data_IF_772390553512
#
_entry.id   IF_772390553512
#
_cell.length_a   1.000
_cell.length_b   1.000
_cell.length_c   1.000
_cell.angle_alpha   90.00
_cell.angle_beta   90.00
_cell.angle_gamma   90.00
#
_symmetry.space_group_name_H-M   'P 1'
#
loop_
_entity.id
_entity.type
_entity.pdbx_description
1 polymer ?
#
# COMPACT_ATOMS: atom_id res chain seq x y z
N UNK A 1 35.97 3.42 5.24
CA UNK A 1 34.89 3.94 3.93
C UNK A 1 35.66 5.06 3.33
N UNK A 2 35.22 4.71 2.19
CA UNK A 2 36.38 6.38 1.11
C UNK A 2 35.39 7.44 1.20
N UNK A 3 35.80 8.87 0.81
CA UNK A 3 35.53 9.61 1.10
C UNK A 3 34.20 9.60 0.01
N UNK A 4 34.09 9.03 -0.90
CA UNK A 4 32.80 9.00 -2.05
C UNK A 4 32.01 8.26 -1.72
N UNK A 5 32.27 7.16 -0.80
CA UNK A 5 30.97 6.66 -0.22
C UNK A 5 30.33 7.10 0.92
N UNK A 6 30.94 8.40 2.00
CA UNK A 6 30.22 9.25 2.97
C UNK A 6 29.53 10.25 1.76
N UNK A 7 29.81 10.42 1.07
CA UNK A 7 29.40 11.34 0.30
C UNK A 7 28.15 11.14 -0.49
N UNK A 8 28.20 9.91 -1.07
CA UNK A 8 27.07 9.32 -1.95
C UNK A 8 26.19 8.99 -0.37
N UNK A 9 26.56 8.65 0.91
CA UNK A 9 25.45 8.21 1.97
C UNK A 9 25.09 9.63 2.00
N UNK A 10 25.63 10.91 2.05
CA UNK A 10 25.11 12.36 2.86
C UNK A 10 24.33 12.63 2.13
N UNK A 11 24.24 12.48 0.18
CA UNK A 11 23.06 13.02 -0.44
C UNK A 11 22.10 11.94 -0.71
N UNK A 12 22.47 11.29 -0.17
CA UNK A 12 21.09 9.75 -0.34
C UNK A 12 19.94 10.38 1.46
N UNK A 13 20.98 10.50 2.33
CA UNK A 13 20.54 11.23 3.19
C UNK A 13 19.48 12.66 2.79
N UNK A 14 19.88 13.90 2.43
CA UNK A 14 19.74 15.33 1.91
C UNK A 14 18.22 14.89 1.66
N UNK A 15 18.23 13.73 0.66
CA UNK A 15 16.78 13.42 -0.55
C UNK A 15 16.13 12.89 -0.04
N UNK A 16 16.26 11.90 1.20
CA UNK A 16 15.21 11.60 2.70
C UNK A 16 14.99 12.41 3.45
N UNK A 17 14.01 13.10 3.42
CA UNK A 17 13.89 14.16 4.23
C UNK A 17 12.51 13.92 4.95
N UNK A 18 12.42 12.65 5.32
CA UNK A 18 12.28 12.05 6.80
C UNK A 18 10.56 12.17 7.36
N UNK A 19 9.75 10.88 6.39
CA UNK A 19 9.19 10.37 7.40
C UNK A 19 8.85 8.75 6.23
N UNK A 20 8.52 7.66 7.12
CA UNK A 20 8.05 6.78 6.31
C UNK A 20 6.71 6.56 5.63
N UNK A 21 5.89 7.53 5.59
CA UNK A 21 4.50 8.31 4.80
C UNK A 21 4.82 8.67 3.34
N UNK A 22 4.18 8.63 2.89
CA UNK A 22 4.40 8.93 1.53
C UNK A 22 2.76 8.56 0.59
N UNK A 23 2.04 7.81 1.25
CA UNK A 23 0.44 8.60 0.29
C UNK A 23 -0.17 9.85 0.13
N UNK A 24 0.23 10.23 -1.50
CA UNK A 24 -0.56 11.49 -1.51
C UNK A 24 -1.84 11.02 -2.01
N UNK A 25 -2.86 12.31 -1.50
CA UNK A 25 -4.24 11.99 -2.10
C UNK A 25 -4.68 11.77 -3.71
N UNK A 26 -4.94 10.92 -4.28
CA UNK A 26 -5.61 10.68 -5.30
C UNK A 26 -6.24 11.87 -6.18
N UNK A 27 -5.77 12.34 -7.16
CA UNK A 27 -6.06 13.83 -8.61
C UNK A 27 -7.21 12.68 -9.14
N UNK A 28 -8.18 13.75 -8.77
CA UNK A 28 -10.36 12.69 -9.25
C UNK A 28 -9.94 12.41 -10.97
N UNK A 29 -10.15 11.08 -11.39
CA UNK A 29 -10.07 10.90 -13.15
C UNK A 29 -11.89 10.20 -12.94
N UNK A 30 -12.65 11.08 -13.62
CA UNK A 30 -13.92 10.61 -13.94
C UNK A 30 -14.11 9.28 -15.07
N UNK A 31 -12.60 8.79 -15.44
CA UNK A 31 -12.90 7.26 -16.35
C UNK A 31 -12.47 6.51 -15.20
N UNK A 32 -12.47 6.42 -13.66
CA UNK A 32 -11.96 5.85 -12.92
C UNK A 32 -13.03 4.95 -12.69
N UNK A 33 -13.04 3.66 -12.65
CA UNK A 33 -14.28 2.28 -12.68
C UNK A 33 -14.56 2.49 -11.46
N UNK A 34 -15.89 2.35 -11.00
CA UNK A 34 -16.37 1.96 -9.72
C UNK A 34 -16.42 -0.11 -9.62
N UNK A 35 -15.93 -1.45 -8.71
CA UNK A 35 -16.36 -1.98 -8.26
C UNK A 35 -18.08 -2.40 -8.41
N UNK A 36 -18.48 -2.91 -9.35
CA UNK A 36 -20.08 -3.37 -9.19
C UNK A 36 -19.93 -4.40 -8.12
N UNK A 37 -21.17 -4.04 -6.93
CA UNK A 37 -21.32 -4.65 -5.70
C UNK A 37 -22.94 -5.37 -6.06
N UNK A 38 -22.82 -6.37 -5.95
CA UNK A 38 -24.61 -6.80 -5.88
C UNK A 38 -25.23 -7.05 -4.52
N UNK A 39 -26.47 -6.41 -4.83
CA UNK A 39 -27.04 -5.96 -3.42
C UNK A 39 -27.37 -7.01 -2.50
N UNK A 40 -27.94 -8.30 -2.97
CA UNK A 40 -28.22 -9.63 -2.41
C UNK A 40 -27.32 -10.22 -1.17
N UNK A 41 -25.87 -9.99 -1.26
CA UNK A 41 -24.66 -10.33 -0.60
C UNK A 41 -24.92 -10.17 1.30
N UNK A 42 -25.44 -11.89 1.58
CA UNK A 42 -25.52 -11.50 3.11
C UNK A 42 -23.79 -11.83 3.64
N UNK A 43 -23.27 -10.88 4.60
CA UNK A 43 -21.81 -10.94 5.09
C UNK A 43 -21.67 -11.56 6.49
N UNK A 44 -20.68 -11.98 6.37
CA UNK A 44 -20.78 -12.60 7.75
C UNK A 44 -20.61 -11.72 8.87
N UNK A 45 -20.38 -12.08 10.09
CA UNK A 45 -20.29 -10.49 11.27
C UNK A 45 -18.40 -10.28 11.58
N UNK A 46 -17.53 -11.61 11.20
CA UNK A 46 -16.18 -11.53 10.80
C UNK A 46 -15.61 -11.71 9.46
N UNK A 47 -14.66 -11.93 8.99
CA UNK A 47 -14.16 -12.30 7.88
C UNK A 47 -12.88 -11.51 7.96
N UNK A 48 -11.62 -12.49 6.96
CA UNK A 48 -10.28 -12.43 7.14
C UNK A 48 -9.72 -12.80 5.96
N UNK A 49 -9.17 -12.13 5.05
CA UNK A 49 -8.16 -12.68 4.16
C UNK A 49 -6.40 -12.73 4.87
N UNK A 50 -6.35 -12.48 6.10
CA UNK A 50 -5.53 -12.64 6.39
C UNK A 50 -3.99 -13.73 6.16
N UNK A 51 -4.83 -14.89 6.57
CA UNK A 51 -3.93 -16.33 6.06
C UNK A 51 -3.77 -15.97 4.94
N UNK A 52 -4.91 -15.67 4.05
CA UNK A 52 -3.69 -15.94 2.73
C UNK A 52 -3.24 -14.58 2.10
N UNK A 53 -2.73 -13.72 3.01
CA UNK A 53 -1.66 -12.49 2.33
C UNK A 53 -0.67 -12.94 2.41
N UNK A 54 0.56 -12.34 1.32
CA UNK A 54 2.04 -12.30 1.40
C UNK A 54 2.37 -12.38 2.97
N UNK A 55 3.40 -12.58 3.38
CA UNK A 55 4.21 -12.20 4.09
C UNK A 55 4.19 -10.38 4.30
N UNK A 56 4.13 -10.01 5.56
CA UNK A 56 4.41 -8.65 5.77
C UNK A 56 5.65 -8.63 5.26
N UNK A 57 6.03 -7.32 4.60
CA UNK A 57 7.03 -6.53 4.16
C UNK A 57 7.44 -5.44 5.22
N UNK A 58 8.38 -4.92 5.40
CA UNK A 58 9.19 -3.74 5.81
C UNK A 58 9.72 -2.91 5.18
N UNK A 59 9.17 -1.46 4.71
CA UNK A 59 9.45 -0.31 3.86
C UNK A 59 10.47 0.84 4.33
N UNK A 60 10.83 0.41 5.17
CA UNK A 60 11.91 1.18 6.04
C UNK A 60 11.78 2.37 6.49
N UNK A 61 12.77 3.24 6.29
CA UNK A 61 12.71 5.22 5.91
C UNK A 61 11.72 5.58 4.87
N UNK A 62 11.71 4.93 3.90
CA UNK A 62 11.31 5.69 2.64
C UNK A 62 9.98 5.44 2.41
N UNK A 63 9.71 6.50 1.65
CA UNK A 63 8.22 7.24 1.76
C UNK A 63 7.11 6.21 0.64
N UNK A 64 7.74 4.86 0.44
CA UNK A 64 7.34 3.92 -0.62
C UNK A 64 5.64 3.60 -0.53
N UNK A 65 4.65 3.67 0.78
CA UNK A 65 4.05 2.74 1.02
C UNK A 65 2.63 2.61 0.22
N UNK A 66 2.20 3.35 -1.27
CA UNK A 66 2.19 3.25 -1.97
C UNK A 66 2.55 2.06 -2.83
N UNK A 67 3.99 1.61 -2.98
CA UNK A 67 4.39 0.89 -4.05
C UNK A 67 4.17 -0.33 -3.05
N UNK A 68 4.34 -0.63 -1.72
CA UNK A 68 4.36 -1.66 -1.23
C UNK A 68 2.56 -2.16 -0.58
N UNK A 69 2.07 -1.16 -0.21
CA UNK A 69 0.62 -1.61 -0.51
C UNK A 69 0.26 -2.18 -2.18
N UNK A 70 1.02 -1.94 -2.85
CA UNK A 70 0.82 -2.57 -4.17
C UNK A 70 1.24 -3.78 -4.77
N UNK A 71 2.79 -3.82 -4.21
CA UNK A 71 3.42 -5.06 -4.67
C UNK A 71 2.74 -6.28 -3.74
N UNK A 72 2.18 -5.92 -2.92
CA UNK A 72 1.33 -7.13 -1.56
C UNK A 72 0.36 -7.60 -2.22
N UNK A 73 -0.36 -6.18 -2.47
CA UNK A 73 -2.01 -6.92 -3.46
C UNK A 73 -1.55 -7.55 -5.03
N UNK A 74 -0.64 -7.08 -5.85
CA UNK A 74 -0.48 -7.78 -6.54
C UNK A 74 -0.17 -9.53 -6.53
N UNK A 75 1.04 -9.40 -5.74
CA UNK A 75 1.44 -10.46 -5.24
C UNK A 75 0.49 -11.91 -4.44
N UNK A 76 -0.35 -10.79 -3.72
CA UNK A 76 -1.65 -11.81 -3.22
C UNK A 76 -2.18 -12.59 -4.41
N UNK A 77 -2.75 -11.54 -5.89
CA UNK A 77 -3.52 -11.94 -6.82
C UNK A 77 -2.99 -13.22 -7.26
N UNK A 78 -1.88 -13.29 -7.83
CA UNK A 78 -0.90 -13.69 -8.60
C UNK A 78 -0.64 -15.48 -7.55
N UNK A 79 -0.55 -14.85 -6.30
CA UNK A 79 -0.81 -16.13 -5.27
C UNK A 79 -1.95 -17.55 -5.24
N UNK A 80 -3.19 -16.65 -5.77
CA UNK A 80 -4.44 -16.74 -5.58
C UNK A 80 -4.68 -17.51 -6.60
N UNK A 81 -4.25 -17.10 -8.22
CA UNK A 81 -4.28 -17.26 -9.38
C UNK A 81 -2.73 -18.53 -9.66
N UNK A 82 -2.35 -18.88 -8.44
CA UNK A 82 -1.47 -20.17 -8.59
C UNK A 82 0.11 -19.50 -9.85
N UNK A 83 -0.07 -18.02 -10.01
CA UNK A 83 0.90 -17.44 -10.85
C UNK A 83 2.15 -17.16 -10.54
N UNK A 84 2.43 -17.07 -9.87
CA UNK A 84 3.46 -16.94 -8.64
C UNK A 84 3.63 -16.60 -7.33
N UNK A 85 4.79 -16.86 -6.65
CA UNK A 85 5.02 -16.60 -5.19
C UNK A 85 5.79 -15.53 -4.16
N UNK A 86 6.81 -15.08 -5.31
CA UNK A 86 7.54 -14.42 -4.93
C UNK A 86 7.33 -12.93 -4.77
N UNK A 87 8.38 -12.04 -4.23
CA UNK A 87 8.01 -10.70 -3.91
C UNK A 87 8.13 -9.70 -5.37
N UNK A 88 7.39 -8.98 -5.38
CA UNK A 88 7.68 -7.44 -6.21
C UNK A 88 8.11 -6.19 -5.95
N UNK A 89 9.03 -5.98 -7.12
CA UNK A 89 10.03 -5.14 -6.52
C UNK A 89 9.41 -3.49 -6.30
N UNK A 90 9.29 -3.45 -5.06
CA UNK A 90 8.70 -2.07 -4.63
C UNK A 90 9.13 -1.10 -4.68
N UNK A 91 11.11 -1.06 -4.98
CA UNK A 91 11.47 0.26 -5.91
C UNK A 91 11.29 0.20 -7.31
N UNK A 92 11.27 -0.71 -8.00
CA UNK A 92 10.60 -0.67 -9.48
C UNK A 92 9.36 0.37 -9.58
N UNK A 93 7.79 -0.55 -8.60
CA UNK A 93 6.88 0.43 -8.75
C UNK A 93 7.15 2.07 -8.42
N UNK A 94 7.89 2.12 -6.81
CA UNK A 94 7.59 3.56 -6.45
C UNK A 94 8.69 4.22 -7.13
N UNK A 95 10.11 4.33 -8.11
CA UNK A 95 10.61 4.65 -9.13
C UNK A 95 9.43 5.39 -10.26
N UNK A 96 9.01 4.35 -10.74
CA UNK A 96 7.97 4.70 -12.06
C UNK A 96 6.42 5.72 -11.83
N UNK A 97 6.88 5.29 -10.15
CA UNK A 97 5.27 6.23 -9.58
C UNK A 97 5.65 7.44 -9.43
N UNK A 98 6.79 8.04 -8.84
CA UNK A 98 7.80 9.04 -8.94
C UNK A 98 8.30 9.65 -10.23
N UNK A 99 8.15 8.74 -11.66
CA UNK A 99 8.69 9.16 -12.75
C UNK A 99 7.38 9.73 -13.67
N UNK A 100 6.05 8.95 -13.06
CA UNK A 100 4.81 9.54 -13.46
C UNK A 100 4.55 11.26 -13.03
N UNK A 101 4.84 11.31 -11.24
CA UNK A 101 4.95 12.50 -10.72
C UNK A 101 5.88 13.65 -10.86
N UNK A 102 7.09 13.35 -11.56
CA UNK A 102 8.02 14.03 -12.13
C UNK A 102 9.02 14.41 -10.49
N UNK A 103 9.39 13.41 -10.01
CA UNK A 103 9.96 13.53 -8.39
C UNK A 103 10.76 12.67 -8.14
N UNK A 104 11.69 11.84 -9.41
CA UNK A 104 12.74 10.62 -9.02
C UNK A 104 13.52 11.15 -7.65
N UNK A 105 14.24 12.36 -8.15
CA UNK A 105 15.38 12.54 -7.12
C UNK A 105 15.09 12.98 -5.75
N UNK A 106 13.69 12.88 -5.40
CA UNK A 106 13.27 12.91 -3.99
C UNK A 106 12.42 12.34 -3.66
N UNK A 107 12.49 11.92 -1.68
CA UNK A 107 11.28 10.89 -1.29
C UNK A 107 10.26 12.05 -1.35
N UNK A 108 9.03 11.66 -2.25
CA UNK A 108 7.90 12.38 -2.30
C UNK A 108 6.84 11.79 -2.01
N UNK A 109 7.20 10.48 -1.55
CA UNK A 109 5.70 9.64 -1.92
C UNK A 109 4.90 9.23 -3.21
N UNK A 110 3.87 9.34 -3.28
CA UNK A 110 3.07 8.90 -4.76
C UNK A 110 1.56 8.71 -4.51
N UNK A 111 0.87 9.10 -5.61
CA UNK A 111 -0.76 8.80 -5.55
C UNK A 111 -0.57 7.08 -5.76
N UNK A 112 -2.03 6.69 -5.12
CA UNK A 112 -2.09 4.95 -5.11
C UNK A 112 -2.36 4.70 -6.70
N UNK A 113 -2.83 5.71 -7.59
CA UNK A 113 -3.47 5.71 -9.11
C UNK A 113 -2.35 5.60 -9.37
N UNK A 114 -1.12 5.82 -9.54
CA UNK A 114 0.23 6.24 -10.42
C UNK A 114 0.91 4.95 -10.26
N UNK A 115 1.33 4.35 -8.97
CA UNK A 115 1.41 2.68 -8.99
C UNK A 115 0.75 2.10 -9.64
N UNK A 116 -0.95 1.66 -9.58
CA UNK A 116 -1.42 1.22 -10.19
C UNK A 116 -1.24 1.61 -12.21
N UNK A 117 -1.13 2.49 -11.90
CA UNK A 117 -1.22 2.87 -13.46
C UNK A 117 0.22 2.21 -14.07
N UNK A 118 1.06 2.47 -13.03
CA UNK A 118 2.45 1.63 -13.75
C UNK A 118 2.27 0.29 -13.59
N UNK A 119 1.75 -0.95 -12.42
CA UNK A 119 2.01 -2.39 -12.77
C UNK A 119 0.37 -2.60 -14.12
N UNK A 120 -0.29 -1.73 -14.19
CA UNK A 120 -1.01 -1.95 -15.49
C UNK A 120 -0.49 -1.64 -16.73
N UNK A 121 0.33 -1.22 -16.89
CA UNK A 121 1.15 -0.42 -18.24
C UNK A 121 2.36 -1.10 -18.46
N UNK A 122 3.02 -0.90 -17.49
CA UNK A 122 4.44 -1.84 -17.58
C UNK A 122 4.73 -2.78 -16.44
N UNK A 123 3.88 -3.49 -16.05
CA UNK A 123 3.77 -4.41 -15.27
C UNK A 123 5.04 -4.11 -14.15
N UNK A 124 5.44 -5.34 -13.32
CA UNK A 124 6.31 -5.13 -11.86
C UNK A 124 7.16 -6.63 -12.09
N UNK A 125 8.46 -6.28 -12.08
CA UNK A 125 9.95 -7.46 -12.31
C UNK A 125 9.40 -7.55 -10.63
N UNK A 126 10.35 -9.19 -10.48
CA UNK A 126 10.33 -9.76 -9.05
C UNK A 126 11.37 -8.34 -8.01
N UNK A 127 11.24 -8.65 -6.99
CA UNK A 127 11.87 -8.12 -5.97
C UNK A 127 13.29 -8.64 -6.01
N UNK A 128 13.64 -9.74 -5.99
CA UNK A 128 15.44 -10.46 -6.79
C UNK A 128 15.53 -9.91 -7.69
N UNK A 129 15.40 -9.32 -8.71
CA UNK A 129 15.45 -8.51 -9.71
C UNK A 129 16.00 -7.14 -9.62
N UNK A 130 15.54 -6.68 -8.94
CA UNK A 130 15.41 -5.42 -8.50
C UNK A 130 15.10 -5.29 -6.84
N UNK A 131 15.97 -5.36 -6.04
CA UNK A 131 15.88 -5.43 -5.05
C UNK A 131 15.79 -4.13 -3.44
N UNK A 132 15.12 -4.37 -2.72
CA UNK A 132 14.63 -3.43 -2.00
C UNK A 132 15.30 -2.78 -1.20
N UNK A 133 16.49 -2.21 -2.03
CA UNK A 133 17.93 -1.11 -1.13
C UNK A 133 17.19 -0.11 -1.36
N UNK A 134 16.76 0.82 0.02
CA UNK A 134 16.46 2.04 0.00
C UNK A 134 17.09 3.41 -0.68
N UNK A 135 18.38 2.96 -0.79
CA UNK A 135 19.74 3.70 -1.21
C UNK A 135 19.36 4.18 -2.64
N UNK A 136 18.87 3.57 -3.32
CA UNK A 136 18.62 3.83 -4.73
C UNK A 136 17.54 3.74 -5.14
N UNK A 137 16.51 3.93 -4.63
CA UNK A 137 15.49 4.67 -4.91
C UNK A 137 15.37 5.58 -6.01
N UNK A 138 16.42 6.61 -6.32
CA UNK A 138 16.39 7.74 -7.18
C UNK A 138 17.13 7.21 -8.29
N UNK A 139 17.37 5.10 -8.47
CA UNK A 139 17.76 4.88 -9.53
C UNK A 139 17.08 4.18 -10.18
N UNK A 140 16.96 4.85 -11.71
CA UNK A 140 16.12 3.68 -12.64
C UNK A 140 16.47 2.59 -12.73
N UNK A 141 15.29 1.39 -12.39
CA UNK A 141 15.66 0.32 -13.05
C UNK A 141 16.42 -0.22 -14.00
N UNK A 142 16.99 -1.53 -14.13
CA UNK A 142 17.81 -1.59 -15.33
C UNK A 142 16.79 -2.09 -16.56
N UNK A 143 16.46 -1.77 -17.35
CA UNK A 143 15.69 -2.08 -18.61
C UNK A 143 15.70 -4.00 -18.77
N UNK A 144 16.61 -4.59 -18.14
CA UNK A 144 16.32 -6.61 -18.00
C UNK A 144 14.76 -6.28 -17.02
N UNK A 145 14.94 -5.35 -15.99
CA UNK A 145 13.71 -5.92 -15.31
C UNK A 145 11.91 -4.82 -15.55
N UNK A 146 12.75 -4.10 -16.60
CA UNK A 146 10.75 -3.66 -17.79
C UNK A 146 10.44 -4.51 -18.56
N UNK A 147 11.48 -5.37 -19.13
CA UNK A 147 11.45 -6.24 -19.77
C UNK A 147 10.74 -7.87 -18.88
N UNK A 148 10.87 -7.92 -17.75
CA UNK A 148 10.81 -9.04 -17.04
C UNK A 148 9.11 -8.74 -16.34
N UNK A 149 9.19 -7.62 -16.49
CA UNK A 149 8.05 -6.92 -15.70
C UNK A 149 7.15 -6.69 -16.53
N UNK A 150 6.80 -6.92 -18.21
CA UNK A 150 5.90 -7.78 -18.99
C UNK A 150 4.96 -9.24 -18.78
N UNK A 151 5.63 -9.37 -17.96
CA UNK A 151 4.93 -11.01 -17.64
C UNK A 151 4.11 -11.03 -16.69
N UNK A 152 3.91 -10.01 -15.81
CA UNK A 152 3.10 -9.61 -14.78
C UNK A 152 2.44 -8.39 -14.60
N UNK A 153 1.75 -8.28 -15.28
CA UNK A 153 1.09 -7.47 -15.49
C UNK A 153 -0.63 -7.43 -14.84
N UNK A 154 -0.94 -6.33 -14.48
CA UNK A 154 -2.21 -6.29 -13.39
C UNK A 154 -3.39 -6.07 -14.50
N UNK A 155 -4.43 -7.24 -14.82
CA UNK A 155 -5.61 -7.11 -15.68
C UNK A 155 -6.26 -6.10 -15.61
N UNK A 156 -6.96 -5.62 -14.34
CA UNK A 156 -8.35 -4.41 -14.14
C UNK A 156 -7.95 -4.28 -12.69
N UNK A 157 -8.56 -3.02 -12.67
CA UNK A 157 -8.57 -1.86 -11.55
C UNK A 157 -10.01 -1.59 -11.24
N UNK A 158 -10.25 -1.17 -10.11
CA UNK A 158 -11.72 -0.76 -9.66
C UNK A 158 -11.49 -0.01 -8.12
N UNK A 159 -11.81 1.16 -8.25
CA UNK A 159 -12.24 2.08 -7.08
C UNK A 159 -13.57 1.26 -6.15
N UNK A 160 -13.62 1.46 -4.98
CA UNK A 160 -14.37 0.95 -3.66
C UNK A 160 -15.37 1.99 -3.36
N UNK A 161 -16.10 1.87 -3.07
CA UNK A 161 -16.89 3.00 -2.73
C UNK A 161 -16.77 3.05 -1.41
N UNK A 162 -16.38 4.35 -0.29
CA UNK A 162 -16.01 4.39 0.53
C UNK A 162 -17.35 4.33 2.01
N UNK A 163 -17.79 3.30 1.58
CA UNK A 163 -19.03 3.02 2.71
C UNK A 163 -18.50 1.45 3.57
N UNK A 164 -18.71 1.26 4.29
CA UNK A 164 -18.32 -0.03 5.28
C UNK A 164 -18.84 -0.97 4.34
N UNK A 165 -20.03 -1.20 3.84
CA UNK A 165 -20.56 -2.26 3.24
C UNK A 165 -20.39 -2.33 2.14
N UNK A 166 -19.35 -1.72 1.39
CA UNK A 166 -19.23 -1.77 0.20
C UNK A 166 -17.47 -2.59 0.20
N UNK A 167 -16.56 -1.85 1.39
CA UNK A 167 -15.61 -2.64 1.41
C UNK A 167 -15.38 -3.69 1.98
N UNK A 168 -16.57 -4.37 2.88
CA UNK A 168 -17.05 -5.62 3.53
C UNK A 168 -17.10 -6.75 2.18
N UNK A 169 -18.19 -5.69 1.14
CA UNK A 169 -18.45 -7.01 0.20
C UNK A 169 -17.48 -7.21 -1.18
N UNK A 170 -16.21 -6.15 -1.02
CA UNK A 170 -15.02 -6.40 -1.95
C UNK A 170 -14.14 -7.41 -1.42
N UNK A 171 -13.86 -7.20 0.25
CA UNK A 171 -13.32 -7.84 0.92
C UNK A 171 -14.00 -9.46 0.77
N UNK A 172 -15.46 -9.46 0.61
CA UNK A 172 -16.04 -10.79 1.12
C UNK A 172 -15.82 -11.67 0.14
N UNK A 173 -15.72 -11.27 -1.39
CA UNK A 173 -15.29 -11.54 -2.56
C UNK A 173 -13.75 -12.12 -3.05
N UNK A 174 -12.99 -11.79 -1.72
CA UNK A 174 -11.50 -11.79 -1.84
C UNK A 174 -10.70 -11.00 -2.30
N UNK A 175 -11.13 -9.74 -2.56
CA UNK A 175 -10.17 -8.58 -3.26
C UNK A 175 -9.64 -7.69 -1.80
N UNK A 176 -8.35 -7.78 -1.25
CA UNK A 176 -8.21 -6.73 -0.73
C UNK A 176 -7.63 -5.51 -1.30
N UNK A 177 -7.95 -4.65 -0.71
CA UNK A 177 -8.10 -3.07 -0.86
C UNK A 177 -7.41 -2.48 0.03
N UNK A 178 -6.07 -1.57 -1.25
CA UNK A 178 -5.61 -1.07 -1.20
C UNK A 178 -5.99 0.56 -0.95
N UNK A 179 -5.80 1.35 0.20
CA UNK A 179 -6.59 2.62 0.50
C UNK A 179 -4.74 3.93 1.09
N UNK A 180 -5.39 4.60 0.77
CA UNK A 180 -4.95 5.71 1.58
C UNK A 180 -5.44 6.78 3.13
N UNK A 181 -4.66 6.86 4.04
CA UNK A 181 -5.19 7.16 4.87
C UNK A 181 -4.07 8.59 5.88
N UNK A 182 -4.90 9.81 6.28
CA UNK A 182 -3.80 10.83 6.80
C UNK A 182 -3.12 9.79 8.20
N UNK A 183 -2.28 10.16 8.48
CA UNK A 183 -2.04 9.67 10.12
C UNK A 183 -1.94 10.88 10.59
N UNK A 184 -2.06 10.56 12.10
CA UNK A 184 -1.43 11.28 12.99
C UNK A 184 -0.97 10.88 14.50
N UNK A 185 0.16 11.23 14.87
CA UNK A 185 0.98 11.11 15.74
C UNK A 185 0.94 9.85 16.63
N UNK A 186 -0.48 9.59 17.32
CA UNK A 186 -1.01 8.59 18.14
C UNK A 186 -0.25 7.19 17.36
N UNK A 187 -0.09 7.04 16.12
CA UNK A 187 0.10 5.77 15.64
C UNK A 187 1.76 5.39 15.72
N UNK A 188 2.51 6.21 16.46
CA UNK A 188 3.58 5.74 16.90
C UNK A 188 3.90 5.73 18.44
N UNK A 189 2.23 6.04 19.18
CA UNK A 189 2.74 5.45 20.48
C UNK A 189 2.76 3.82 20.80
N UNK A 190 4.01 3.76 21.86
CA UNK A 190 4.37 2.09 21.81
C UNK A 190 2.93 1.70 22.58
N UNK A 191 1.85 2.20 22.74
CA UNK A 191 0.57 1.03 22.87
C UNK A 191 -0.31 0.73 21.80
N UNK A 192 0.10 1.49 20.64
CA UNK A 192 -0.42 1.43 19.16
C UNK A 192 0.58 0.60 18.58
N UNK A 193 1.89 0.91 18.57
CA UNK A 193 3.04 0.35 18.07
C UNK A 193 2.64 -1.36 18.39
N UNK A 194 2.68 -1.89 19.72
CA UNK A 194 2.74 -2.85 20.49
C UNK A 194 1.23 -3.68 19.76
N UNK A 195 0.13 -3.12 19.50
CA UNK A 195 -1.45 -3.52 19.55
C UNK A 195 -1.68 -3.66 18.53
N UNK A 196 -1.47 -2.69 17.56
CA UNK A 196 -2.04 -1.98 16.12
C UNK A 196 -3.08 -1.63 15.90
N UNK A 197 -3.89 -1.17 17.08
CA UNK A 197 -4.83 -0.76 17.22
C UNK A 197 -4.70 1.05 16.88
N UNK A 198 -4.83 1.41 15.64
CA UNK A 198 -4.96 2.61 15.18
C UNK A 198 -6.54 3.51 15.65
N UNK A 199 -5.85 4.85 16.78
CA UNK A 199 -7.37 5.19 17.38
C UNK A 199 -7.69 6.14 16.78
N UNK A 200 -8.84 6.42 16.45
CA UNK A 200 -9.32 7.84 15.95
C UNK A 200 -8.43 9.10 15.93
N UNK A 201 -8.36 9.97 15.75
CA UNK A 201 -7.65 10.99 15.79
C UNK A 201 -8.82 12.27 16.51
N UNK A 202 -8.38 12.82 17.69
CA UNK A 202 -8.64 14.14 18.54
C UNK A 202 -8.09 15.14 18.30
N UNK A 203 -8.55 15.80 18.92
CA UNK A 203 -7.88 17.57 18.94
C UNK A 203 -5.87 17.70 19.37
N UNK A 204 -5.56 16.66 19.75
CA UNK A 204 -4.98 16.86 20.61
C UNK A 204 -3.67 16.25 19.70
N UNK A 205 -4.16 15.40 18.80
CA UNK A 205 -3.42 14.90 17.76
C UNK A 205 -2.51 15.48 16.64
N UNK A 206 -1.66 15.38 16.29
CA UNK A 206 -0.86 16.39 15.13
C UNK A 206 -0.73 15.31 14.07
N UNK A 207 -1.48 15.56 12.84
CA UNK A 207 -0.88 14.97 11.81
C UNK A 207 0.59 15.41 11.27
N UNK A 208 0.82 14.23 11.02
CA UNK A 208 1.99 13.67 10.83
C UNK A 208 2.21 13.03 9.02
N UNK A 209 1.39 13.25 8.71
CA UNK A 209 1.59 12.75 6.72
C UNK A 209 0.40 11.79 5.97
N UNK A 210 0.14 11.09 5.50
CA UNK A 210 -0.54 9.85 4.37
C UNK A 210 0.09 8.85 4.80
N UNK A 211 -0.30 7.58 4.72
CA UNK A 211 0.33 6.48 4.92
C UNK A 211 -0.91 5.68 3.89
N UNK A 212 -0.22 4.55 2.87
CA UNK A 212 -1.25 3.38 2.14
C UNK A 212 -1.00 1.82 2.55
N UNK A 213 -2.14 1.39 2.51
CA UNK A 213 -2.16 0.00 3.52
C UNK A 213 -3.02 -0.93 2.45
N UNK A 214 -3.16 -1.66 3.13
CA UNK A 214 -4.24 -2.95 2.51
C UNK A 214 -4.94 -2.88 3.46
N UNK A 215 -6.37 -3.04 3.36
CA UNK A 215 -7.49 -3.68 4.14
C UNK A 215 -7.75 -4.86 4.30
N UNK A 216 -7.77 -5.91 4.98
CA UNK A 216 -7.73 -7.16 4.49
C UNK A 216 -8.91 -8.03 5.24
N UNK A 217 -9.70 -7.32 6.35
CA UNK A 217 -11.01 -8.04 6.58
C UNK A 217 -11.30 -7.08 7.73
N UNK A 218 -12.72 -7.35 8.58
CA UNK A 218 -13.61 -6.94 9.36
C UNK A 218 -13.85 -7.79 10.64
N UNK A 219 -14.13 -7.01 12.22
CA UNK A 219 -14.88 -7.50 13.10
C UNK A 219 -15.84 -6.44 13.10
N UNK A 220 -16.99 -7.13 13.53
CA UNK A 220 -18.30 -6.51 13.60
C UNK A 220 -18.63 -5.97 15.12
N UNK A 221 -18.13 -7.22 15.76
CA UNK A 221 -18.09 -6.96 17.56
C UNK A 221 -16.90 -6.15 17.74
N UNK A 222 -16.10 -5.58 17.04
CA UNK A 222 -15.40 -4.18 17.60
C UNK A 222 -15.60 -3.34 16.72
N UNK A 223 -16.34 -3.55 15.82
CA UNK A 223 -16.44 -2.21 14.38
C UNK A 223 -15.00 -1.58 14.02
N UNK A 224 -13.78 -3.22 14.06
CA UNK A 224 -12.78 -2.22 13.28
C UNK A 224 -12.85 -3.11 11.81
N UNK A 225 -11.44 -2.66 10.54
CA UNK A 225 -11.29 -3.07 9.93
C UNK A 225 -9.73 -3.85 10.29
N UNK A 226 -9.13 -5.19 9.90
CA UNK A 226 -8.43 -4.95 9.75
C UNK A 226 -7.09 -4.87 8.17
N UNK A 227 -6.29 -4.64 8.83
CA UNK A 227 -5.28 -4.07 7.93
C UNK A 227 -3.88 -4.78 8.27
N UNK A 228 -3.29 -5.18 6.67
CA UNK A 228 -2.20 -5.23 6.74
C UNK A 228 -1.35 -4.04 6.59
N UNK A 229 -0.03 -4.12 7.04
CA UNK A 229 1.05 -2.61 7.35
C UNK A 229 2.33 -2.95 6.44
N UNK A 230 3.25 -2.42 6.30
CA UNK A 230 4.24 -2.67 5.79
C UNK A 230 5.73 -1.69 6.66
N UNK A 231 5.66 -2.20 7.96
CA UNK A 231 6.06 -1.67 8.90
C UNK A 231 7.26 -3.14 9.46
N UNK A 232 7.19 -4.08 8.95
CA UNK A 232 7.37 -5.35 9.64
C UNK A 232 6.51 -5.94 10.39
N UNK A 233 7.00 -7.44 10.81
CA UNK A 233 6.04 -8.43 11.94
C UNK A 233 6.35 -7.72 13.41
N UNK A 234 6.82 -6.94 13.69
CA UNK A 234 7.13 -6.61 14.86
C UNK A 234 6.38 -5.41 15.39
N UNK A 235 5.69 -4.77 14.18
CA UNK A 235 4.66 -3.53 14.52
C UNK A 235 3.02 -4.44 14.77
N UNK A 236 2.39 -3.89 15.59
CA UNK A 236 1.09 -3.94 15.89
C UNK A 236 1.01 -5.67 16.43
N UNK A 237 -0.26 -6.15 15.49
CA UNK A 237 -0.38 -7.31 15.85
C UNK A 237 0.49 -8.42 14.63
N UNK A 238 1.74 -8.28 14.97
CA UNK A 238 2.63 -9.58 13.71
C UNK A 238 2.76 -8.84 12.72
N UNK A 239 2.62 -7.59 12.58
CA UNK A 239 2.53 -6.57 11.25
C UNK A 239 0.81 -6.27 10.84
N UNK A 240 0.00 -6.72 11.47
CA UNK A 240 -1.27 -6.26 10.93
C UNK A 240 -1.65 -5.26 11.99
N UNK A 241 -2.69 -4.97 11.92
CA UNK A 241 -3.39 -3.87 12.85
C UNK A 241 -5.33 -3.89 12.43
N UNK A 242 -5.41 -2.69 13.29
CA UNK A 242 -6.81 -2.77 13.39
C UNK A 242 -7.20 -0.93 13.11
N UNK A 243 -7.91 -0.95 12.41
CA UNK A 243 -8.71 0.62 11.84
C UNK A 243 -10.56 0.91 12.34
N UNK A 244 -10.76 1.72 12.94
CA UNK A 244 -12.35 1.87 13.19
C UNK A 244 -13.10 2.11 11.65
N UNK A 245 -14.23 1.39 11.68
CA UNK A 245 -15.08 2.09 10.71
C UNK A 245 -14.83 3.33 9.93
N UNK A 246 -15.18 4.00 11.65
CA UNK A 246 -15.58 5.77 11.51
C UNK A 246 -14.17 6.15 11.14
N UNK A 247 -13.03 5.48 11.27
CA UNK A 247 -11.67 6.07 10.48
C UNK A 247 -11.83 5.99 8.77
N UNK A 248 -12.27 4.95 8.76
CA UNK A 248 -12.45 4.41 7.12
C UNK A 248 -13.40 4.84 6.21
N UNK A 249 -14.47 5.11 6.89
CA UNK A 249 -15.62 6.00 6.21
C UNK A 249 -15.73 7.29 6.42
N UNK A 250 -14.72 8.04 6.80
CA UNK A 250 -14.60 9.39 6.75
C UNK A 250 -13.72 10.39 5.93
N UNK A 251 -14.55 10.88 4.47
CA UNK A 251 -13.60 11.20 3.62
C UNK A 251 -12.49 12.41 3.69
N UNK A 252 -12.46 12.78 4.97
CA UNK A 252 -11.04 13.97 5.46
C UNK A 252 -10.02 12.44 5.95
N UNK A 253 -10.44 11.39 6.72
CA UNK A 253 -9.33 10.60 6.97
C UNK A 253 -8.35 9.92 6.04
N UNK A 254 -9.59 9.33 5.35
CA UNK A 254 -9.24 8.15 4.32
C UNK A 254 -9.67 8.11 2.85
N UNK A 255 -9.20 7.69 1.91
CA UNK A 255 -9.32 7.76 0.77
C UNK A 255 -8.81 6.69 0.23
N UNK A 256 -9.57 6.48 -1.12
CA UNK A 256 -8.28 5.93 -2.40
C UNK A 256 -8.49 4.47 -2.54
N UNK A 257 -9.46 4.04 -1.89
CA UNK A 257 -10.15 2.50 -2.05
C UNK A 257 -10.07 1.92 -3.46
N UNK A 258 -8.79 1.24 -3.75
CA UNK A 258 -8.41 0.27 -4.95
C UNK A 258 -8.59 -1.12 -4.30
N UNK A 259 -8.74 -1.86 -5.34
CA UNK A 259 -8.63 -3.15 -5.60
C UNK A 259 -8.13 -3.70 -7.04
N UNK A 260 -7.31 -4.77 -7.24
CA UNK A 260 -6.94 -5.35 -8.24
C UNK A 260 -7.67 -6.59 -8.71
N UNK A 261 -8.25 -6.66 -9.92
CA UNK A 261 -8.52 -7.74 -10.13
C UNK A 261 -7.56 -8.79 -11.11
N UNK A 262 -7.64 -9.65 -11.44
CA UNK A 262 -7.09 -11.05 -11.92
C UNK A 262 -8.41 -11.57 -12.84
N UNK A 263 -8.61 -10.95 -13.96
CA UNK A 263 -9.23 -11.88 -15.14
C UNK A 263 -8.58 -13.45 -15.12
N UNK A 264 -9.02 -14.23 -15.28
CA UNK A 264 -8.86 -15.84 -15.90
C UNK A 264 -8.90 -15.28 -17.29
#
# INVERSE_FOLDING_TARGET
MDIEDMYNEFLIVEAIKSTRYGWVKDRIDNRDKLLQNNNDTSLPRNFSLREKMPPVINQGKLGSCTANAIANAILYCEMIEKIDNKPRSRLFIYYNERMLENSVDVDSGAQIRDGIKTINSQGVCSEDSWPYDISKFTIKPPDTCYTEAKTHKVIKYRKVNQTVNDIKKALYRGFPIIFGFVVYDSIEKPTVTKSGIIPLPNSENKEIGGHAIICVGWDDVRRLFIIQNSWGIEWGDKGFGYISYDYLSNTNLASDFWVLEFTN
#
